data_IF_214272495300
#
_entry.id   IF_214272495300
#
_cell.length_a   1.000
_cell.length_b   1.000
_cell.length_c   1.000
_cell.angle_alpha   90.00
_cell.angle_beta   90.00
_cell.angle_gamma   90.00
#
_symmetry.space_group_name_H-M   'P 1'
#
loop_
_entity.id
_entity.type
_entity.pdbx_description
1 polymer ?
#
# COMPACT_ATOMS: atom_id res chain seq x y z
N UNK A 1 -5.97 -9.76 9.78
CA UNK A 1 -6.00 -8.57 9.91
C UNK A 1 -5.17 -7.51 9.22
N UNK A 2 -5.22 -6.73 9.37
CA UNK A 2 -4.42 -5.22 8.62
C UNK A 2 -4.13 -4.40 9.85
N UNK A 3 -3.17 -4.24 10.55
CA UNK A 3 -2.54 -2.54 11.04
C UNK A 3 -2.60 -1.70 10.39
N UNK A 4 -2.61 -0.76 10.55
CA UNK A 4 -2.26 0.61 9.53
C UNK A 4 -2.05 1.99 10.47
N UNK A 5 -1.93 3.13 10.01
CA UNK A 5 -1.54 4.17 10.39
C UNK A 5 -3.15 4.69 10.72
N UNK A 6 -3.08 5.75 11.97
CA UNK A 6 -4.98 6.15 12.19
C UNK A 6 -5.20 7.10 10.69
N UNK A 7 -4.19 7.97 9.98
CA UNK A 7 -4.28 8.34 8.72
C UNK A 7 -3.26 7.65 7.68
N UNK A 8 -3.91 6.54 6.84
CA UNK A 8 -3.58 6.03 5.88
C UNK A 8 -3.00 6.92 4.71
N UNK A 9 -2.03 6.94 3.84
CA UNK A 9 -1.46 7.38 3.32
C UNK A 9 -1.99 7.03 1.43
N UNK A 10 -2.47 5.95 1.25
CA UNK A 10 -3.24 5.19 0.69
C UNK A 10 -3.72 5.60 -0.75
N UNK A 11 -2.45 6.17 -1.91
CA UNK A 11 -2.58 6.59 -3.39
C UNK A 11 -3.84 5.97 -4.00
N UNK A 12 -4.44 4.66 -4.20
CA UNK A 12 -5.35 3.61 -5.01
C UNK A 12 -6.27 3.46 -3.84
N UNK A 13 -6.81 4.55 -2.82
CA UNK A 13 -7.48 4.13 -1.95
C UNK A 13 -9.30 3.52 -2.05
N UNK A 14 -9.38 3.29 -3.60
CA UNK A 14 -11.05 2.71 -3.82
C UNK A 14 -10.48 1.02 -3.79
N UNK A 15 -8.91 0.45 -4.23
CA UNK A 15 -8.50 -0.57 -4.05
C UNK A 15 -7.93 -0.70 -2.77
N UNK A 16 -8.43 -0.35 -1.86
CA UNK A 16 -7.39 -0.35 -0.56
C UNK A 16 -8.14 -0.25 0.68
N UNK A 17 -8.04 -1.83 1.49
CA UNK A 17 -8.88 -1.62 2.68
C UNK A 17 -8.29 -0.50 4.09
N UNK A 18 -7.31 0.09 3.50
CA UNK A 18 -7.09 1.52 4.32
C UNK A 18 -8.17 2.54 4.40
N UNK A 19 -8.86 2.43 3.16
CA UNK A 19 -10.18 3.64 3.64
C UNK A 19 -10.70 2.94 4.63
N UNK A 20 -11.18 1.85 5.62
CA UNK A 20 -11.99 1.32 6.43
C UNK A 20 -11.66 2.15 7.70
N UNK A 21 -10.25 2.86 8.00
CA UNK A 21 -10.10 3.72 8.40
C UNK A 21 -10.65 4.77 8.64
N UNK A 22 -10.54 5.69 7.54
CA UNK A 22 -11.53 7.11 7.84
C UNK A 22 -12.76 6.64 7.42
N UNK A 23 -13.41 5.66 7.03
CA UNK A 23 -14.94 5.37 6.33
C UNK A 23 -15.66 3.89 7.65
N UNK A 24 -14.77 3.34 8.45
CA UNK A 24 -15.44 2.31 9.14
C UNK A 24 -15.47 1.35 8.74
N UNK A 25 -15.68 1.09 7.57
CA UNK A 25 -15.72 -0.41 6.44
C UNK A 25 -14.98 0.23 5.34
N UNK A 26 -14.92 -0.77 4.32
CA UNK A 26 -14.97 -0.21 3.49
C UNK A 26 -15.17 -1.79 2.44
N UNK A 27 -15.21 -2.07 1.35
CA UNK A 27 -15.00 -2.88 0.18
C UNK A 27 -14.09 -2.92 -0.85
N UNK A 28 -13.31 -4.02 -0.71
CA UNK A 28 -12.11 -4.61 -2.02
C UNK A 28 -12.60 -5.69 -2.79
N UNK A 29 -13.62 -5.64 -4.20
CA UNK A 29 -13.48 -6.22 -5.17
C UNK A 29 -14.24 -7.52 -3.92
N UNK A 30 -15.38 -7.38 -3.50
CA UNK A 30 -16.13 -8.25 -2.98
C UNK A 30 -15.83 -8.72 -1.55
N UNK A 31 -14.68 -7.89 -1.04
CA UNK A 31 -13.91 -8.55 0.47
C UNK A 31 -14.53 -6.96 0.95
N UNK A 32 -15.36 -7.62 2.24
CA UNK A 32 -15.68 -6.45 3.24
C UNK A 32 -14.08 -6.28 4.33
N UNK A 33 -13.85 -5.13 4.30
CA UNK A 33 -13.02 -4.73 5.25
C UNK A 33 -13.22 -3.75 6.50
N UNK A 34 -13.26 -3.79 7.83
CA UNK A 34 -14.08 -3.35 8.38
C UNK A 34 -13.09 -2.39 10.09
N UNK A 35 -12.85 -0.84 9.91
CA UNK A 35 -12.03 -0.77 11.24
C UNK A 35 -12.49 -1.27 12.68
N UNK A 36 -11.70 -1.81 13.48
CA UNK A 36 -12.02 -2.35 14.86
C UNK A 36 -10.51 -1.59 15.97
N UNK A 37 -11.32 -1.81 17.17
CA UNK A 37 -10.51 -0.78 17.80
C UNK A 37 -9.64 -1.97 19.05
N UNK A 38 -9.93 -3.09 19.12
CA UNK A 38 -10.14 -4.07 19.59
C UNK A 38 -9.73 -5.68 19.91
N UNK A 39 -9.25 -6.52 19.90
CA UNK A 39 -9.11 -7.84 19.28
C UNK A 39 -10.20 -8.55 19.30
N UNK A 40 -11.48 -8.25 20.43
CA UNK A 40 -12.86 -9.08 20.33
C UNK A 40 -13.50 -8.77 18.92
N UNK A 41 -13.02 -7.49 18.80
CA UNK A 41 -14.08 -6.93 17.19
C UNK A 41 -13.64 -7.44 16.02
N UNK A 42 -11.87 -7.56 16.00
CA UNK A 42 -11.27 -8.04 15.07
C UNK A 42 -11.99 -9.58 14.67
N UNK A 43 -11.72 -10.29 15.63
CA UNK A 43 -12.34 -11.74 16.25
C UNK A 43 -13.65 -12.04 15.29
N UNK A 44 -14.74 -11.08 15.57
CA UNK A 44 -16.19 -10.92 14.98
C UNK A 44 -16.17 -10.69 13.69
N UNK A 45 -15.22 -9.71 13.28
CA UNK A 45 -14.92 -9.41 11.66
C UNK A 45 -14.58 -11.09 11.06
N UNK A 46 -13.73 -11.48 11.13
CA UNK A 46 -12.96 -12.24 10.82
C UNK A 46 -14.04 -13.79 10.56
N UNK A 47 -14.86 -14.03 11.99
CA UNK A 47 -15.80 -14.70 11.61
C UNK A 47 -16.96 -14.72 10.39
N UNK A 48 -17.49 -13.91 10.14
CA UNK A 48 -18.45 -13.26 8.83
C UNK A 48 -17.20 -12.99 7.62
N UNK A 49 -15.99 -13.87 7.63
CA UNK A 49 -15.20 -13.81 6.16
C UNK A 49 -14.32 -12.35 6.25
N UNK A 50 -14.84 -11.24 6.85
CA UNK A 50 -13.84 -9.72 6.60
C UNK A 50 -12.72 -9.84 7.35
N UNK A 51 -12.00 -8.94 6.51
CA UNK A 51 -10.69 -8.02 7.18
C UNK A 51 -10.38 -7.22 7.70
N UNK A 52 -10.40 -7.33 9.44
CA UNK A 52 -10.25 -6.60 10.85
C UNK A 52 -9.13 -5.35 10.23
N UNK A 53 -9.38 -4.33 10.46
CA UNK A 53 -8.39 -3.28 9.80
C UNK A 53 -8.01 -2.30 11.55
N UNK A 54 -7.28 -2.37 11.43
CA UNK A 54 -6.59 -1.58 13.10
C UNK A 54 -5.84 -0.22 12.98
N UNK A 55 -6.15 0.59 13.65
CA UNK A 55 -4.29 1.75 14.01
C UNK A 55 -3.54 0.94 14.72
N UNK A 56 -2.10 1.61 14.01
CA UNK A 56 -1.01 0.76 14.89
C UNK A 56 -0.80 1.06 16.32
N UNK A 57 -1.26 2.52 16.32
CA UNK A 57 -1.13 2.85 17.75
C UNK A 57 -1.64 1.93 19.29
N UNK A 58 -2.94 1.12 18.19
CA UNK A 58 -4.40 0.34 19.19
C UNK A 58 -3.23 -1.34 19.50
N UNK A 59 -2.85 -1.39 18.35
CA UNK A 59 -2.32 -2.93 17.98
C UNK A 59 -0.75 -3.07 18.15
N UNK A 60 0.23 -1.79 18.60
CA UNK A 60 1.32 -2.37 18.28
C UNK A 60 2.34 -3.49 19.10
N UNK A 61 1.36 -3.35 20.51
CA UNK A 61 1.32 -4.40 21.35
C UNK A 61 1.19 -5.46 21.10
N UNK A 62 0.60 -6.28 19.63
CA UNK A 62 0.24 -7.26 19.52
C UNK A 62 1.48 -7.99 18.61
N UNK A 63 2.27 -7.45 18.03
CA UNK A 63 2.98 -7.55 17.29
C UNK A 63 4.45 -8.65 18.16
N UNK A 64 4.22 -9.79 18.67
CA UNK A 64 4.86 -10.53 19.42
C UNK A 64 4.51 -12.00 18.94
N UNK A 65 5.76 -13.03 18.82
CA UNK A 65 5.49 -14.66 18.81
C UNK A 65 4.16 -15.06 18.89
N UNK A 66 4.09 -14.84 20.58
CA UNK A 66 3.09 -15.82 21.07
C UNK A 66 1.67 -15.03 20.91
N UNK A 67 1.48 -14.36 19.89
CA UNK A 67 0.36 -13.66 19.18
C UNK A 67 0.41 -13.71 18.24
N UNK A 68 1.41 -14.14 17.24
CA UNK A 68 0.92 -14.52 15.53
C UNK A 68 2.13 -15.49 14.84
N UNK A 69 0.96 -16.51 14.58
CA UNK A 69 1.64 -17.22 13.88
C UNK A 69 2.45 -17.05 12.28
N UNK A 70 1.73 -15.77 11.57
CA UNK A 70 2.36 -15.27 10.30
C UNK A 70 2.12 -14.04 10.76
N UNK A 71 3.38 -13.31 10.36
CA UNK A 71 3.79 -11.36 10.29
C UNK A 71 4.32 -11.06 8.91
N UNK A 72 3.01 -10.30 8.28
CA UNK A 72 3.73 -9.84 7.02
C UNK A 72 4.26 -8.05 7.04
N UNK A 73 5.31 -8.05 7.05
CA UNK A 73 5.87 -6.48 6.83
C UNK A 73 5.25 -6.18 5.56
N UNK A 74 4.15 -5.12 4.98
CA UNK A 74 3.71 -5.03 3.69
C UNK A 74 4.13 -3.73 3.77
N UNK A 75 4.76 -2.55 4.38
CA UNK A 75 4.87 -1.48 4.71
C UNK A 75 5.87 -0.53 3.06
N UNK A 76 6.38 -1.81 2.92
CA UNK A 76 7.33 -1.27 1.50
C UNK A 76 8.68 0.11 2.00
N UNK A 77 9.24 -0.22 3.29
CA UNK A 77 9.72 1.10 3.62
C UNK A 77 10.87 1.29 2.60
N UNK A 78 11.68 0.27 2.11
CA UNK A 78 12.52 0.18 1.13
C UNK A 78 14.06 0.36 2.28
N UNK A 79 13.72 0.31 3.07
CA UNK A 79 15.26 0.50 4.49
C UNK A 79 14.75 -1.20 5.45
N UNK A 80 15.73 -1.37 5.80
CA UNK A 80 15.89 -2.08 6.95
C UNK A 80 14.97 -1.90 8.21
N UNK A 81 13.99 -2.42 8.55
CA UNK A 81 12.96 -2.56 9.32
C UNK A 81 13.61 -2.54 10.59
N UNK A 82 13.72 -1.91 11.71
CA UNK A 82 14.25 -1.64 13.31
C UNK A 82 13.24 -2.91 14.36
N UNK A 83 11.76 -2.49 13.74
CA UNK A 83 10.98 -2.90 14.78
C UNK A 83 10.21 -4.44 14.09
N UNK A 84 11.05 -5.20 13.03
CA UNK A 84 10.64 -6.29 12.77
C UNK A 84 11.67 -7.23 12.44
N UNK A 85 11.76 -8.84 12.64
CA UNK A 85 12.37 -9.68 12.93
C UNK A 85 11.54 -11.05 12.78
N UNK A 86 12.69 -11.92 12.58
CA UNK A 86 11.93 -13.19 12.59
C UNK A 86 11.69 -13.87 13.91
N UNK A 87 11.94 -13.10 14.97
CA UNK A 87 11.52 -13.35 16.04
C UNK A 87 10.40 -13.10 16.22
N UNK A 88 9.37 -12.31 15.68
CA UNK A 88 8.22 -11.51 15.57
C UNK A 88 6.74 -12.58 15.54
N UNK A 89 6.80 -13.76 14.96
CA UNK A 89 5.96 -14.83 14.34
C UNK A 89 6.82 -16.04 14.11
N UNK A 90 5.64 -17.01 13.84
CA UNK A 90 6.59 -18.15 13.50
C UNK A 90 7.30 -18.31 12.11
N UNK A 91 5.99 -17.14 10.83
CA UNK A 91 6.57 -16.85 9.64
C UNK A 91 6.92 -15.79 9.76
N UNK A 92 7.72 -15.04 9.33
CA UNK A 92 7.63 -13.72 8.83
C UNK A 92 8.37 -13.37 7.23
N UNK A 93 7.13 -12.84 6.89
CA UNK A 93 7.69 -12.21 5.14
C UNK A 93 7.52 -11.17 5.10
N UNK A 94 8.67 -10.68 4.72
CA UNK A 94 9.02 -8.85 4.12
C UNK A 94 8.36 -8.92 2.45
N UNK A 95 7.70 -7.60 2.01
CA UNK A 95 7.80 -7.55 1.11
C UNK A 95 8.74 -5.67 0.35
N UNK A 96 9.47 -6.23 -0.80
CA UNK A 96 10.30 -5.64 -1.45
C UNK A 96 11.97 -5.02 -0.86
N UNK A 97 12.68 -4.64 -1.14
CA UNK A 97 13.83 -3.65 -0.69
C UNK A 97 13.82 -3.18 0.76
N UNK A 98 14.10 -3.82 1.55
CA UNK A 98 15.05 -3.86 3.24
C UNK A 98 14.71 -4.85 4.00
N UNK A 99 14.30 -6.01 3.01
CA UNK A 99 14.65 -7.00 3.35
C UNK A 99 15.86 -7.92 3.40
N UNK A 100 15.74 -9.13 3.71
CA UNK A 100 17.10 -10.06 3.31
C UNK A 100 16.40 -11.54 4.20
N UNK A 101 16.09 -12.38 3.69
CA UNK A 101 15.40 -13.70 3.80
C UNK A 101 16.44 -14.54 4.18
N UNK A 102 16.23 -15.38 5.39
CA UNK A 102 17.32 -16.38 6.07
C UNK A 102 18.19 -14.98 7.06
N UNK A 103 17.79 -13.69 7.23
CA UNK A 103 18.70 -12.73 7.85
C UNK A 103 17.73 -12.14 8.68
N UNK A 104 17.05 -10.79 8.61
CA UNK A 104 15.84 -10.34 9.11
C UNK A 104 14.45 -11.14 8.77
N UNK A 105 13.94 -12.02 7.75
CA UNK A 105 12.50 -12.79 7.13
C UNK A 105 12.74 -13.88 6.91
N UNK A 106 12.04 -14.67 7.15
CA UNK A 106 12.11 -15.96 6.77
C UNK A 106 11.67 -16.16 5.24
N UNK A 107 11.15 -15.53 4.37
CA UNK A 107 10.72 -15.12 3.30
C UNK A 107 10.47 -13.64 2.72
N UNK A 108 11.27 -13.16 1.57
CA UNK A 108 11.00 -11.79 1.37
C UNK A 108 10.22 -11.75 -0.29
N UNK A 109 8.87 -11.35 -0.49
CA UNK A 109 8.22 -11.38 -2.05
C UNK A 109 9.22 -10.10 -2.63
N UNK A 110 9.53 -10.43 -4.04
CA UNK A 110 9.90 -9.31 -5.14
C UNK A 110 8.90 -8.73 -5.57
N UNK A 111 9.22 -7.10 -5.18
CA UNK A 111 8.04 -5.93 -5.51
C UNK A 111 8.47 -5.53 -7.11
N UNK A 112 9.45 -5.35 -7.25
CA UNK A 112 10.21 -5.08 -8.87
C UNK A 112 9.37 -5.32 -10.57
N UNK A 113 8.61 -4.82 -10.56
CA UNK A 113 8.39 -4.99 -11.83
C UNK A 113 9.31 -5.83 -12.72
N UNK A 114 9.40 -6.85 -13.36
CA UNK A 114 9.77 -8.00 -14.31
C UNK A 114 9.72 -9.06 -14.30
N UNK A 115 10.53 -9.46 -14.47
CA UNK A 115 10.22 -11.29 -15.17
C UNK A 115 10.08 -11.96 -13.54
N UNK A 116 10.85 -11.31 -12.44
CA UNK A 116 11.30 -11.96 -10.90
C UNK A 116 9.36 -11.48 -10.33
N UNK A 117 8.59 -10.59 -10.43
CA UNK A 117 7.67 -9.81 -10.12
C UNK A 117 6.66 -11.11 -9.04
N UNK A 118 6.62 -11.20 -7.90
CA UNK A 118 5.77 -11.89 -6.88
C UNK A 118 6.58 -12.78 -6.81
N UNK A 119 7.71 -13.50 -6.90
CA UNK A 119 8.29 -14.54 -6.45
C UNK A 119 8.91 -14.18 -4.98
N UNK A 120 8.68 -15.50 -4.74
CA UNK A 120 9.01 -15.37 -3.02
C UNK A 120 10.32 -16.04 -3.21
N UNK A 121 11.32 -15.39 -2.40
CA UNK A 121 12.76 -15.48 -2.15
C UNK A 121 13.08 -16.11 -0.90
N UNK A 122 13.60 -17.21 -0.41
CA UNK A 122 14.07 -17.79 0.78
C UNK A 122 15.03 -17.67 1.20
N UNK A 123 16.25 -17.13 0.51
CA UNK A 123 17.30 -17.28 0.74
C UNK A 123 17.87 -15.89 -0.22
N UNK A 124 18.25 -14.72 0.87
CA UNK A 124 19.01 -13.35 0.05
C UNK A 124 17.98 -12.11 -0.29
N UNK A 125 18.00 -11.43 -0.97
CA UNK A 125 17.25 -10.17 -1.12
C UNK A 125 16.80 -9.85 -2.34
N UNK A 126 15.46 -9.14 -2.74
CA UNK A 126 14.75 -9.19 -3.66
C UNK A 126 15.60 -7.83 -4.52
N UNK A 127 15.67 -7.61 -5.66
CA UNK A 127 15.48 -6.05 -6.33
C UNK A 127 16.00 -4.80 -5.66
N UNK A 128 16.62 -4.05 -5.43
CA UNK A 128 17.10 -3.30 -4.80
C UNK A 128 16.04 -1.68 -5.41
N UNK A 129 15.89 -1.17 -5.04
CA UNK A 129 14.26 -0.01 -4.72
C UNK A 129 15.35 0.58 -6.01
N UNK A 130 14.72 1.32 -7.58
CA UNK A 130 14.98 1.47 -8.35
C UNK A 130 14.58 3.35 -8.09
N UNK A 131 13.88 3.57 -7.43
CA UNK A 131 13.15 5.01 -7.39
C UNK A 131 11.88 5.27 -8.24
N UNK A 132 12.12 4.23 -9.76
CA UNK A 132 10.82 4.69 -10.79
C UNK A 132 9.86 4.06 -10.43
N UNK A 133 8.71 4.70 -11.06
CA UNK A 133 7.31 3.84 -10.74
C UNK A 133 7.58 3.16 -12.11
N UNK A 134 6.76 1.69 -11.89
CA UNK A 134 6.37 0.85 -12.95
C UNK A 134 5.54 2.16 -14.40
N UNK A 135 6.04 1.54 -15.71
CA UNK A 135 5.57 1.95 -16.65
C UNK A 135 4.33 1.58 -17.20
N UNK A 136 3.50 2.75 -17.47
CA UNK A 136 2.16 2.06 -17.91
C UNK A 136 1.67 3.26 -19.44
N UNK A 137 1.56 2.45 -20.49
CA UNK A 137 1.31 3.29 -21.67
C UNK A 137 2.75 4.16 -22.34
N UNK A 138 3.89 3.92 -21.86
CA UNK A 138 5.06 4.28 -22.07
C UNK A 138 5.10 5.49 -21.27
N UNK A 139 4.43 5.67 -19.89
CA UNK A 139 4.77 6.92 -18.73
C UNK A 139 5.03 6.29 -17.84
N UNK A 140 5.96 6.77 -17.12
CA UNK A 140 6.34 6.00 -15.66
C UNK A 140 6.42 7.43 -14.20
N UNK A 141 7.17 8.24 -14.49
CA UNK A 141 7.48 9.26 -13.32
C UNK A 141 6.38 10.22 -13.60
N UNK A 142 5.96 10.82 -14.54
CA UNK A 142 5.46 11.13 -15.37
C UNK A 142 3.97 11.60 -14.65
N UNK A 143 3.36 10.15 -14.34
CA UNK A 143 1.92 10.00 -13.84
C UNK A 143 2.38 9.63 -12.51
N UNK A 144 3.22 10.29 -11.88
CA UNK A 144 3.01 10.36 -10.00
C UNK A 144 3.58 11.51 -9.80
N UNK A 145 2.56 12.08 -8.68
CA UNK A 145 2.16 13.41 -8.29
C UNK A 145 3.15 13.33 -6.89
N UNK A 146 4.47 14.04 -6.79
CA UNK A 146 4.90 14.40 -5.40
C UNK A 146 4.55 15.49 -5.01
N UNK A 147 4.85 15.85 -3.61
CA UNK A 147 4.58 17.02 -3.19
C UNK A 147 5.97 17.60 -3.05
N UNK A 148 6.40 19.18 -3.48
CA UNK A 148 7.53 19.29 -3.34
C UNK A 148 7.50 20.39 -2.00
N UNK A 149 6.21 20.70 -0.74
CA UNK A 149 6.95 20.99 0.40
C UNK A 149 5.55 20.43 1.11
N UNK A 150 6.59 20.55 2.52
CA UNK A 150 5.64 20.22 3.46
C UNK A 150 4.08 21.10 3.84
N UNK A 151 3.00 20.36 3.87
CA UNK A 151 1.91 21.36 4.53
C UNK A 151 0.63 20.13 3.96
N UNK A 152 -0.62 20.68 4.58
CA UNK A 152 -2.09 19.99 4.31
C UNK A 152 -2.13 20.26 2.83
N UNK A 153 -2.40 19.22 2.22
CA UNK A 153 -2.61 18.03 0.64
C UNK A 153 -4.79 18.76 0.92
N UNK A 154 -5.09 19.39 -0.18
CA UNK A 154 -6.39 19.82 -0.40
C UNK A 154 -6.71 19.55 -1.74
N UNK A 155 -7.81 19.56 -2.07
CA UNK A 155 -8.25 18.82 -3.73
C UNK A 155 -9.40 18.81 -3.39
N UNK A 156 -10.20 19.24 -4.96
CA UNK A 156 -11.71 19.18 -5.11
C UNK A 156 -11.94 17.84 -6.27
N UNK A 157 -10.40 17.13 -6.71
CA UNK A 157 -10.87 16.05 -7.71
C UNK A 157 -10.98 14.81 -6.72
N UNK A 158 -11.24 13.98 -8.10
CA UNK A 158 -11.60 13.00 -7.22
C UNK A 158 -11.63 11.41 -8.24
N UNK A 159 -10.80 10.04 -7.20
CA UNK A 159 -10.62 9.24 -8.07
C UNK A 159 -11.52 8.72 -9.15
N UNK A 160 -11.09 8.61 -9.99
CA UNK A 160 -11.98 8.61 -11.79
C UNK A 160 -12.50 9.62 -12.41
N UNK A 161 -12.29 10.84 -12.24
CA UNK A 161 -12.30 12.18 -12.37
C UNK A 161 -11.03 12.43 -13.89
N UNK A 162 -11.82 12.40 -14.79
CA UNK A 162 -10.74 13.17 -16.41
C UNK A 162 -9.76 14.43 -15.94
N UNK A 163 -8.38 13.66 -16.21
CA UNK A 163 -7.60 15.22 -15.91
C UNK A 163 -6.78 15.43 -17.16
N UNK A 164 -6.60 16.82 -17.97
CA UNK A 164 -5.42 16.98 -18.94
C UNK A 164 -4.50 17.58 -18.22
N UNK A 165 -3.46 17.24 -19.15
CA UNK A 165 -1.78 18.10 -18.72
C UNK A 165 -2.36 19.30 -18.26
N UNK A 166 -1.18 19.40 -17.28
CA UNK A 166 -1.07 21.47 -16.93
C UNK A 166 -1.86 21.78 -15.79
N UNK A 167 -3.25 21.04 -15.92
CA UNK A 167 -4.30 20.66 -14.96
C UNK A 167 -4.06 20.76 -13.47
N UNK A 168 -4.89 21.62 -12.83
CA UNK A 168 -4.55 21.32 -11.40
C UNK A 168 -5.08 19.76 -10.51
N UNK A 169 -4.37 19.60 -10.12
CA UNK A 169 -5.12 18.22 -9.30
C UNK A 169 -5.16 18.70 -7.44
N UNK A 170 -4.96 19.77 -7.51
CA UNK A 170 -5.02 19.78 -5.73
C UNK A 170 -3.94 20.86 -5.49
N UNK A 171 -3.57 20.82 -3.89
CA UNK A 171 -2.68 21.80 -3.44
C UNK A 171 -1.69 21.97 -2.11
N UNK A 172 -0.29 22.01 -2.05
CA UNK A 172 -0.48 22.01 -0.62
C UNK A 172 0.20 23.25 -0.28
N UNK A 173 -0.04 23.47 0.90
CA UNK A 173 0.42 24.55 1.61
C UNK A 173 -0.17 25.91 0.94
N UNK A 174 -1.05 25.83 -0.02
CA UNK A 174 -1.67 26.90 -1.02
C UNK A 174 -0.61 27.48 -2.46
N UNK A 175 0.29 26.15 -2.63
CA UNK A 175 0.73 26.21 -3.82
C UNK A 175 -0.08 25.06 -4.75
N UNK A 176 0.10 25.70 -6.10
CA UNK A 176 -0.69 24.26 -7.42
C UNK A 176 0.08 23.37 -7.35
N UNK A 177 -0.65 21.90 -7.23
CA UNK A 177 -0.27 20.73 -7.73
C UNK A 177 -0.56 20.43 -9.48
N UNK A 178 -0.02 20.76 -10.17
CA UNK A 178 -0.09 19.97 -11.61
C UNK A 178 0.04 18.97 -12.16
N UNK A 179 -0.54 18.45 -13.12
CA UNK A 179 -0.55 17.17 -13.72
C UNK A 179 0.96 17.30 -14.72
N UNK A 180 1.60 16.26 -14.86
CA UNK A 180 2.68 16.15 -16.39
C UNK A 180 2.40 15.41 -17.61
N UNK A 181 0.71 14.81 -17.49
CA UNK A 181 0.20 14.61 -18.39
C UNK A 181 -0.96 13.96 -18.04
N UNK A 182 -2.07 14.02 -19.55
CA UNK A 182 -3.23 13.70 -19.48
C UNK A 182 -3.64 12.04 -18.83
N UNK A 183 -4.67 12.18 -18.61
CA UNK A 183 -5.92 10.65 -18.50
C UNK A 183 -6.60 11.10 -17.24
N UNK A 184 -6.89 9.58 -16.50
CA UNK A 184 -7.71 9.15 -15.21
C UNK A 184 -6.97 9.39 -14.08
N UNK A 185 -7.61 10.13 -13.10
CA UNK A 185 -7.05 10.23 -11.79
C UNK A 185 -7.02 8.57 -11.26
N UNK A 186 -5.67 7.80 -11.51
CA UNK A 186 -6.13 6.59 -10.84
C UNK A 186 -6.08 6.40 -9.04
N UNK A 187 -5.47 7.48 -8.62
CA UNK A 187 -5.17 7.73 -7.14
C UNK A 187 -4.95 8.66 -6.86
N UNK A 188 -5.23 8.99 -5.49
CA UNK A 188 -5.40 10.09 -4.77
C UNK A 188 -5.39 9.84 -3.62
N UNK A 189 -4.42 10.79 -3.12
CA UNK A 189 -4.60 10.12 -1.10
C UNK A 189 -5.78 11.57 -0.40
N UNK A 190 -6.19 10.60 0.54
CA UNK A 190 -7.37 11.63 0.91
C UNK A 190 -7.54 13.32 1.33
N UNK A 191 -7.92 13.64 0.90
CA UNK A 191 -7.77 15.15 0.68
C UNK A 191 -7.76 15.98 2.71
N UNK A 192 -7.01 16.81 3.01
CA UNK A 192 -7.08 17.12 4.38
C UNK A 192 -5.82 16.62 5.64
N UNK A 193 -4.77 15.56 4.53
CA UNK A 193 -3.99 15.34 4.98
C UNK A 193 -2.72 15.94 5.21
N UNK A 194 -1.65 15.62 5.76
CA UNK A 194 -0.49 16.72 5.99
C UNK A 194 0.43 15.67 5.67
N UNK A 195 1.11 16.30 4.53
CA UNK A 195 2.51 15.87 3.52
C UNK A 195 3.74 16.17 4.25
N UNK A 196 4.77 15.65 3.74
CA UNK A 196 5.86 16.12 3.65
C UNK A 196 6.73 16.34 1.94
N UNK A 197 7.49 16.81 1.95
CA UNK A 197 8.37 16.55 0.18
C UNK A 197 8.94 15.42 0.26
N UNK A 198 8.68 15.31 -0.98
CA UNK A 198 9.07 13.88 -1.96
C UNK A 198 7.83 12.97 -1.34
N UNK A 199 6.50 13.08 -0.87
CA UNK A 199 5.72 12.62 -0.41
C UNK A 199 4.62 12.24 -1.92
N UNK A 200 4.22 11.06 -2.11
CA UNK A 200 3.60 10.85 -2.99
C UNK A 200 1.78 10.64 -3.01
N UNK A 201 1.11 11.90 -3.85
CA UNK A 201 0.06 11.92 -3.63
C UNK A 201 -0.84 11.98 -4.59
N UNK A 202 -0.62 11.47 -6.22
CA UNK A 202 -1.54 11.46 -6.86
C UNK A 202 -0.58 10.21 -8.20
N UNK A 203 -1.45 9.50 -8.94
CA UNK A 203 -1.11 8.80 -9.68
C UNK A 203 -2.14 8.59 -11.01
N UNK A 204 -1.79 9.06 -12.06
CA UNK A 204 -2.53 9.26 -13.15
C UNK A 204 -1.96 7.82 -14.42
N UNK A 205 -3.78 7.66 -14.83
CA UNK A 205 -3.90 6.53 -15.63
C UNK A 205 -3.48 6.97 -16.92
N UNK A 206 -3.23 7.19 -18.09
CA UNK A 206 -3.08 7.50 -19.56
C UNK A 206 -3.71 6.80 -20.51
N UNK A 207 -3.86 5.88 -19.87
CA UNK A 207 -4.88 4.92 -21.13
C UNK A 207 -6.47 4.89 -20.36
N UNK A 208 -6.75 5.74 -20.07
CA UNK A 208 -8.16 7.01 -19.98
C UNK A 208 -9.21 5.62 -19.36
N UNK A 209 -9.13 4.66 -19.04
CA UNK A 209 -10.08 3.54 -18.74
C UNK A 209 -10.57 3.64 -17.35
N UNK A 210 -11.48 4.51 -17.28
CA UNK A 210 -12.16 5.09 -15.97
C UNK A 210 -12.36 4.03 -14.67
N UNK A 211 -13.05 2.30 -15.25
CA UNK A 211 -13.09 1.05 -14.28
C UNK A 211 -11.64 0.42 -14.05
N UNK A 212 -10.54 0.99 -14.58
CA UNK A 212 -9.95 0.58 -13.93
C UNK A 212 -9.26 1.02 -12.29
N UNK A 213 -9.44 1.88 -11.91
CA UNK A 213 -9.49 2.98 -10.58
C UNK A 213 -9.96 1.42 -9.55
N UNK A 214 -10.95 0.62 -10.13
CA UNK A 214 -12.05 -0.23 -8.97
C UNK A 214 -11.30 -1.47 -9.13
N UNK A 215 -9.91 -1.70 -9.73
CA UNK A 215 -9.22 -3.11 -10.02
C UNK A 215 -7.85 -3.44 -9.42
N UNK A 216 -7.73 -4.01 -8.47
CA UNK A 216 -6.41 -4.36 -8.04
C UNK A 216 -5.28 -4.73 -8.65
N UNK A 217 -4.34 -3.99 -8.86
CA UNK A 217 -3.28 -3.88 -10.16
C UNK A 217 -2.63 -5.18 -9.79
N UNK A 218 -2.41 -5.70 -11.13
CA UNK A 218 -1.30 -7.05 -11.99
C UNK A 218 -0.42 -7.24 -11.03
N UNK A 219 0.47 -5.81 -10.39
CA UNK A 219 1.33 -5.93 -9.50
C UNK A 219 0.91 -6.11 -7.99
N UNK A 220 -0.09 -5.94 -7.44
CA UNK A 220 -0.90 -6.04 -6.22
C UNK A 220 -1.11 -7.24 -6.11
N UNK A 221 -1.38 -8.42 -7.09
CA UNK A 221 -2.01 -9.30 -7.48
C UNK A 221 -0.73 -10.22 -7.50
N UNK A 222 0.19 -10.35 -7.81
CA UNK A 222 1.32 -10.95 -8.24
C UNK A 222 2.25 -11.00 -6.71
N UNK A 223 2.32 -10.02 -5.80
CA UNK A 223 2.82 -9.53 -4.40
C UNK A 223 1.95 -10.10 -3.86
N UNK A 224 0.95 -10.66 -3.48
CA UNK A 224 -0.12 -11.14 -2.67
C UNK A 224 -0.25 -12.60 -3.46
N UNK A 225 -0.30 -13.32 -4.56
CA UNK A 225 0.22 -14.89 -4.82
C UNK A 225 1.46 -15.49 -4.17
N UNK A 226 2.52 -13.83 -4.59
CA UNK A 226 3.89 -14.48 -4.11
C UNK A 226 3.87 -15.18 -1.98
N UNK A 227 3.03 -13.65 -1.77
CA UNK A 227 2.97 -14.45 0.16
C UNK A 227 2.02 -14.99 0.25
N UNK A 228 1.11 -15.90 -0.51
CA UNK A 228 0.27 -16.61 -0.39
C UNK A 228 1.12 -18.07 -0.50
N UNK A 229 1.66 -18.20 -1.64
CA UNK A 229 3.09 -19.39 -1.77
C UNK A 229 3.86 -19.24 -0.88
N UNK A 230 4.89 -18.11 0.15
CA UNK A 230 5.62 -18.39 1.18
C UNK A 230 4.49 -18.82 2.43
N UNK A 231 3.62 -18.24 2.34
CA UNK A 231 2.79 -18.97 3.88
C UNK A 231 2.76 -20.55 3.34
N UNK A 232 2.09 -21.11 2.48
CA UNK A 232 2.10 -22.50 2.28
C UNK A 232 3.53 -23.49 1.96
N UNK A 233 4.69 -22.55 1.74
CA UNK A 233 6.11 -23.17 1.93
C UNK A 233 6.65 -23.42 3.35
N UNK A 234 5.97 -22.39 3.82
CA UNK A 234 6.91 -22.45 5.21
C UNK A 234 5.79 -22.89 6.33
N UNK A 235 4.95 -23.23 5.81
CA UNK A 235 3.66 -23.65 6.72
C UNK A 235 3.66 -25.19 7.42
#
# INVERSE_FOLDING_TARGET
MIVEKEKPTAVRRNVSFASAMYEGSWEVEGIEARKVAEPGEALNVQKKEGIPVAAVEDFRRTFTRDKNEILIDARMLKKNPEDINRSKADIVIGLGPGFKAGKNVDAVIETCRGHYLGRAIYEGKPAPNTGKPGEIAGFSEERVIHSENAGTFTSEREIGDKIGEGEIIGEVAGRPLKTGIGGIIRGLIKPGLDVGPGQKLADIDPRSEREYVNYISDKSLAVGGGVLEAIFHLS
#
